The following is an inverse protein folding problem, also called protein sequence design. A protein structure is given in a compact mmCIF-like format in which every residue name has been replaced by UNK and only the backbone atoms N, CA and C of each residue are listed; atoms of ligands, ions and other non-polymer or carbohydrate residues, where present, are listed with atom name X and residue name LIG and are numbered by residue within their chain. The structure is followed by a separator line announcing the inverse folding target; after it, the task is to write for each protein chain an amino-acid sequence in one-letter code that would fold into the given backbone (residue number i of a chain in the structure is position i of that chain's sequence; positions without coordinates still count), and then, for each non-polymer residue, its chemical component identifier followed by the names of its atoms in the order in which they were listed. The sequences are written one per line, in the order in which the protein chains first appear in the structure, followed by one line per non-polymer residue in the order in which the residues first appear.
data_IF_559421988014
#
_entry.id   IF_559421988014
#
_cell.length_a   1.000
_cell.length_b   1.000
_cell.length_c   1.000
_cell.angle_alpha   90.00
_cell.angle_beta   90.00
_cell.angle_gamma   90.00
#
_symmetry.space_group_name_H-M   'P 1'
#
loop_
_entity.id
_entity.type
_entity.pdbx_description
1 polymer ?
#
# COMPACT_ATOMS: atom_id res chain seq x y z
N UNK A 1 -1.08 14.23 9.29
CA UNK A 1 -2.54 13.86 9.53
C UNK A 1 -2.46 13.20 10.52
N UNK A 2 -3.80 12.85 11.12
CA UNK A 2 -3.77 12.34 12.41
C UNK A 2 -4.43 10.85 11.75
N UNK A 3 -4.11 10.17 13.07
CA UNK A 3 -4.49 8.44 13.39
C UNK A 3 -5.94 8.50 13.19
N UNK A 4 -6.90 9.08 13.46
CA UNK A 4 -7.91 9.00 13.05
C UNK A 4 -8.49 9.48 11.72
N UNK A 5 -7.37 10.18 11.06
CA UNK A 5 -7.59 10.34 9.58
C UNK A 5 -7.26 9.70 8.22
N UNK A 6 -6.18 8.86 9.34
CA UNK A 6 -5.27 7.57 8.22
C UNK A 6 -6.64 6.18 8.89
N UNK A 7 -7.04 6.57 9.75
CA UNK A 7 -7.78 5.09 10.04
C UNK A 7 -9.19 5.15 8.95
N UNK A 8 -9.47 6.70 8.75
CA UNK A 8 -10.76 7.12 7.82
C UNK A 8 -9.93 6.62 6.36
N UNK A 9 -8.67 6.79 5.91
CA UNK A 9 -8.57 6.60 4.73
C UNK A 9 -8.07 5.26 4.47
N UNK A 10 -7.84 4.25 5.36
CA UNK A 10 -8.16 2.74 5.21
C UNK A 10 -9.25 2.58 4.74
N UNK A 11 -10.59 2.97 5.94
CA UNK A 11 -11.88 2.83 5.60
C UNK A 11 -12.29 2.81 4.21
N UNK A 12 -11.68 4.28 3.67
CA UNK A 12 -12.59 4.59 2.30
C UNK A 12 -11.46 3.58 1.35
N UNK A 13 -10.10 3.25 1.51
CA UNK A 13 -9.46 2.83 0.48
C UNK A 13 -10.14 0.77 0.52
N UNK A 14 -10.38 0.31 1.43
CA UNK A 14 -11.59 -0.44 1.63
C UNK A 14 -12.48 -0.40 0.73
N UNK A 15 -13.20 0.53 1.13
CA UNK A 15 -14.92 0.17 0.19
C UNK A 15 -14.35 0.81 -1.70
N UNK A 16 -13.27 1.15 -1.73
CA UNK A 16 -13.08 1.62 -3.40
C UNK A 16 -12.46 0.43 -3.75
N UNK A 17 -11.65 -0.49 -2.90
CA UNK A 17 -11.11 -1.81 -3.50
C UNK A 17 -12.74 -2.83 -3.71
N UNK A 18 -13.41 -2.59 -2.82
CA UNK A 18 -14.78 -3.64 -3.27
C UNK A 18 -15.61 -3.16 -4.18
N UNK A 19 -15.36 -1.99 -4.46
CA UNK A 19 -16.03 -1.73 -6.35
C UNK A 19 -15.18 -2.28 -7.54
N UNK A 20 -15.57 -2.93 -8.38
CA UNK A 20 -15.29 -3.36 -9.85
C UNK A 20 -14.54 -2.10 -10.46
N UNK A 21 -13.15 -1.66 -9.74
CA UNK A 21 -12.34 -0.66 -10.54
C UNK A 21 -11.82 -1.58 -11.74
N UNK A 22 -11.12 -2.77 -12.39
CA UNK A 22 -11.19 -3.12 -13.93
C UNK A 22 -12.69 -3.18 -14.53
N UNK A 23 -13.62 -2.69 -14.39
CA UNK A 23 -14.64 -2.15 -15.05
C UNK A 23 -14.08 -1.30 -16.56
N UNK A 24 -14.26 -2.63 -17.29
CA UNK A 24 -13.58 -2.40 -19.16
C UNK A 24 -14.82 -1.56 -19.49
N UNK A 25 -16.59 -1.51 -18.99
CA UNK A 25 -17.42 -1.04 -19.74
C UNK A 25 -17.91 0.23 -18.80
N UNK A 26 -17.33 0.69 -18.10
CA UNK A 26 -17.41 2.14 -17.31
C UNK A 26 -15.83 2.95 -17.48
N UNK A 27 -16.12 3.88 -18.61
CA UNK A 27 -16.38 5.23 -18.84
C UNK A 27 -15.66 6.35 -17.88
N UNK A 28 -16.93 6.28 -16.69
CA UNK A 28 -17.08 6.66 -15.31
C UNK A 28 -16.12 6.34 -14.70
N UNK A 29 -15.21 5.10 -14.61
CA UNK A 29 -14.36 4.70 -13.47
C UNK A 29 -13.03 4.54 -13.84
N UNK A 30 -13.20 5.33 -14.74
CA UNK A 30 -11.69 5.41 -15.67
C UNK A 30 -11.34 6.86 -15.58
N UNK A 31 -12.38 7.67 -15.69
CA UNK A 31 -12.17 9.05 -16.37
C UNK A 31 -11.83 9.93 -14.96
N UNK A 32 -11.29 11.49 -14.36
CA UNK A 32 -10.53 12.18 -14.12
C UNK A 32 -11.24 12.18 -12.42
N UNK A 33 -12.47 11.92 -12.74
CA UNK A 33 -13.64 11.91 -11.53
C UNK A 33 -14.02 10.59 -10.66
N UNK A 34 -13.51 9.32 -11.63
CA UNK A 34 -13.88 8.10 -11.46
C UNK A 34 -13.22 7.36 -10.34
N UNK A 35 -14.15 6.29 -9.72
CA UNK A 35 -13.64 5.47 -8.89
C UNK A 35 -12.22 5.29 -9.10
N UNK A 36 -11.34 4.45 -9.94
CA UNK A 36 -10.15 4.21 -10.43
C UNK A 36 -9.26 5.23 -9.93
N UNK A 37 -9.57 6.91 -10.70
CA UNK A 37 -8.55 8.12 -10.29
C UNK A 37 -8.83 8.43 -8.69
N UNK A 38 -9.93 8.18 -8.35
CA UNK A 38 -10.29 8.56 -6.53
C UNK A 38 -9.47 7.14 -5.82
N UNK A 39 -9.27 6.37 -6.15
CA UNK A 39 -8.66 5.35 -5.72
C UNK A 39 -7.12 6.12 -5.63
N UNK A 40 -6.25 6.18 -6.90
CA UNK A 40 -5.30 5.87 -6.77
C UNK A 40 -4.98 7.41 -6.14
N UNK A 41 -4.80 8.77 -6.26
CA UNK A 41 -5.17 9.92 -4.93
C UNK A 41 -5.27 9.48 -3.92
N UNK A 42 -6.57 8.40 -3.42
CA UNK A 42 -6.41 8.13 -1.69
C UNK A 42 -5.05 7.65 -1.68
N UNK A 43 -4.61 7.01 -2.48
CA UNK A 43 -3.59 5.48 -1.92
C UNK A 43 -2.45 6.80 -1.79
N UNK A 44 -2.31 7.37 -2.40
CA UNK A 44 -0.80 7.98 -2.80
C UNK A 44 -0.74 9.00 -1.15
N UNK A 45 -1.71 9.78 -1.28
CA UNK A 45 -2.17 10.23 -0.01
C UNK A 45 -1.53 10.02 1.50
N UNK A 46 -3.25 8.42 1.12
CA UNK A 46 -2.14 7.36 2.09
C UNK A 46 -0.95 6.99 2.76
N UNK A 47 -0.66 6.74 1.68
CA UNK A 47 0.69 6.02 1.27
C UNK A 47 1.71 7.26 1.82
N UNK A 48 1.90 8.56 1.59
CA UNK A 48 3.10 9.45 2.18
C UNK A 48 3.18 9.66 3.20
N UNK A 49 1.51 10.00 4.00
CA UNK A 49 1.58 9.82 5.31
C UNK A 49 1.81 8.91 5.95
N UNK A 50 1.78 7.74 6.14
CA UNK A 50 2.42 6.17 6.34
C UNK A 50 3.90 6.22 6.03
N UNK A 51 3.95 6.68 5.62
CA UNK A 51 5.78 6.60 4.82
C UNK A 51 6.62 7.85 6.47
N UNK A 52 5.77 9.42 6.12
CA UNK A 52 6.27 9.68 7.29
C UNK A 52 5.92 9.29 8.43
N UNK A 53 4.99 8.83 8.76
CA UNK A 53 4.29 7.98 10.69
C UNK A 53 5.62 6.77 10.58
N UNK A 54 6.35 6.18 9.20
CA UNK A 54 7.11 5.13 9.81
C UNK A 54 8.56 5.41 9.80
N UNK A 55 8.79 6.92 9.55
CA UNK A 55 10.04 6.98 9.73
C UNK A 55 11.28 7.10 8.74
N UNK A 56 10.64 6.28 7.51
CA UNK A 56 11.08 6.18 6.06
C UNK A 56 12.03 7.40 5.23
N UNK A 57 12.86 7.38 4.98
CA UNK A 57 13.62 8.07 3.90
C UNK A 57 14.12 7.90 2.84
N UNK A 58 14.83 8.59 2.05
CA UNK A 58 14.21 8.46 0.28
C UNK A 58 13.32 8.06 -0.10
N UNK A 59 12.07 8.38 0.17
CA UNK A 59 10.76 7.41 -0.53
C UNK A 59 9.81 8.49 -2.02
N UNK A 60 9.92 7.02 -2.10
CA UNK A 60 9.06 7.10 -3.63
C UNK A 60 7.78 6.38 -3.07
N UNK A 61 6.54 8.10 -3.62
CA UNK A 61 5.40 7.14 -3.59
C UNK A 61 4.65 7.60 -5.19
N UNK A 62 4.31 6.67 -5.81
CA UNK A 62 3.95 6.32 -6.93
C UNK A 62 2.35 6.12 -7.40
N UNK A 63 2.15 6.12 -8.45
CA UNK A 63 0.91 5.47 -8.88
C UNK A 63 1.17 5.01 -10.56
N UNK A 64 0.37 3.92 -10.93
CA UNK A 64 0.21 3.47 -12.20
C UNK A 64 -1.56 2.98 -12.63
N UNK A 65 -1.49 3.68 -13.33
CA UNK A 65 -3.32 3.31 -13.74
C UNK A 65 -3.26 1.95 -14.62
N UNK A 66 -2.44 1.70 -15.18
CA UNK A 66 -2.54 0.62 -16.18
C UNK A 66 -3.40 0.59 -17.20
N UNK A 67 -3.51 -0.58 -17.54
CA UNK A 67 -4.67 -0.44 -18.76
C UNK A 67 -5.94 -0.46 -18.78
N UNK A 68 -6.72 -0.57 -19.57
CA UNK A 68 -8.08 -0.32 -19.64
C UNK A 68 -8.35 -2.38 -18.63
N UNK A 69 -9.12 -2.91 -17.53
CA UNK A 69 -9.29 -3.92 -17.56
C UNK A 69 -8.57 -3.86 -16.24
N UNK A 70 -7.97 -2.82 -15.64
CA UNK A 70 -6.99 -3.06 -14.53
C UNK A 70 -7.33 -2.04 -13.54
N UNK A 71 -7.36 -2.35 -12.04
CA UNK A 71 -7.20 -1.09 -11.00
C UNK A 71 -6.66 0.22 -10.41
N UNK A 72 -5.31 -0.49 -11.50
CA UNK A 72 -4.19 0.46 -11.22
C UNK A 72 -3.60 0.05 -9.71
N UNK A 73 -2.35 0.76 -9.48
CA UNK A 73 -1.65 0.69 -8.44
C UNK A 73 -0.97 1.40 -7.94
N UNK A 74 -1.17 1.53 -6.31
CA UNK A 74 -0.11 2.31 -5.74
C UNK A 74 0.99 2.03 -4.83
N UNK A 75 1.99 2.73 -5.21
CA UNK A 75 2.99 1.90 -4.49
C UNK A 75 4.13 3.07 -3.55
N UNK A 76 4.31 2.70 -2.61
CA UNK A 76 5.83 3.48 -1.52
C UNK A 76 6.76 2.45 -1.67
N UNK A 77 7.87 3.48 -1.45
CA UNK A 77 9.35 3.07 -1.06
C UNK A 77 10.01 3.68 -0.16
N UNK A 78 10.55 3.24 0.87
CA UNK A 78 11.70 4.24 1.21
C UNK A 78 12.72 3.34 2.30
N UNK A 79 13.25 3.86 2.82
CA UNK A 79 14.06 3.42 3.22
C UNK A 79 14.45 3.69 5.06
N UNK A 80 14.89 2.85 5.94
CA UNK A 80 15.30 3.07 7.27
C UNK A 80 16.77 2.74 7.05
N UNK A 81 17.22 2.89 8.21
CA UNK A 81 18.68 3.05 8.39
C UNK A 81 19.46 1.68 7.90
N UNK A 82 18.99 0.47 7.74
CA UNK A 82 19.69 -0.42 7.54
C UNK A 82 18.74 -1.72 7.01
N UNK A 83 18.05 -0.70 5.76
CA UNK A 83 16.91 -1.69 5.03
C UNK A 83 15.72 -0.62 4.49
N UNK A 84 14.80 -1.11 3.85
CA UNK A 84 13.41 -0.21 3.84
C UNK A 84 12.24 -1.38 3.49
N UNK A 85 11.48 -0.63 3.13
CA UNK A 85 10.10 -0.94 3.12
C UNK A 85 9.55 -0.58 1.64
N UNK A 86 8.90 -1.61 1.28
CA UNK A 86 7.80 -1.88 0.05
C UNK A 86 6.64 -2.07 0.27
N UNK A 87 5.85 -1.29 -0.20
CA UNK A 87 4.24 -1.18 -0.11
C UNK A 87 3.52 -1.04 -1.16
N UNK A 88 2.91 -1.87 -1.75
CA UNK A 88 1.78 -2.14 -2.79
C UNK A 88 0.36 -2.06 -2.32
N UNK A 89 -0.87 -1.33 -2.74
CA UNK A 89 -2.32 -1.13 -2.91
C UNK A 89 -2.57 -1.88 -4.24
N UNK A 90 -3.41 -2.57 -4.41
CA UNK A 90 -4.40 -2.71 -5.62
C UNK A 90 -5.25 -4.00 -5.69
N UNK A 91 -6.00 -3.48 -6.58
CA UNK A 91 -7.41 -5.23 -6.41
C UNK A 91 -6.73 -5.88 -6.82
N UNK A 92 -6.70 -7.13 -6.68
CA UNK A 92 -6.24 -8.83 -7.04
C UNK A 92 -7.48 -8.86 -8.44
N UNK A 93 -6.80 -9.20 -9.55
CA UNK A 93 -7.37 -10.25 -10.48
C UNK A 93 -8.09 -11.24 -10.41
N UNK A 94 -7.52 -11.96 -9.25
CA UNK A 94 -8.15 -12.78 -9.36
C UNK A 94 -9.32 -13.22 -7.71
N UNK A 95 -9.35 -11.69 -7.40
CA UNK A 95 -10.70 -11.76 -6.18
C UNK A 95 -9.91 -12.65 -4.89
N UNK A 96 -8.83 -12.71 -4.67
CA UNK A 96 -7.93 -13.18 -3.31
C UNK A 96 -8.33 -12.29 -2.25
N UNK A 97 -9.08 -10.70 -2.57
CA UNK A 97 -9.30 -9.82 -1.26
C UNK A 97 -7.76 -9.67 -1.05
N UNK A 98 -6.61 -10.30 -1.45
CA UNK A 98 -5.09 -9.67 -0.41
C UNK A 98 -4.89 -8.66 -1.69
N UNK A 99 -5.33 -6.89 -0.95
CA UNK A 99 -5.27 -5.46 -1.57
C UNK A 99 -4.26 -4.88 -1.07
N UNK A 100 -3.21 -5.15 -0.22
CA UNK A 100 -2.10 -4.30 0.19
C UNK A 100 -0.97 -5.62 0.17
N UNK A 101 -0.06 -5.63 -0.30
CA UNK A 101 1.22 -6.10 0.01
C UNK A 101 2.40 -5.45 0.02
N UNK A 102 3.40 -6.37 1.52
CA UNK A 102 4.18 -5.08 2.14
C UNK A 102 5.77 -6.16 2.36
N UNK A 103 6.64 -5.65 1.96
CA UNK A 103 7.91 -6.73 2.04
C UNK A 103 9.51 -5.63 2.49
N UNK A 104 10.11 -6.43 3.65
CA UNK A 104 11.15 -5.91 3.66
C UNK A 104 11.97 -5.36 1.92
N UNK A 105 13.08 -4.06 1.81
CA UNK A 105 14.14 -4.03 0.68
C UNK A 105 15.43 -4.01 1.29
N UNK A 106 16.09 -3.93 0.56
CA UNK A 106 17.30 -4.12 0.81
C UNK A 106 17.96 -2.25 0.45
N UNK A 107 17.73 -2.06 -0.96
CA UNK A 107 17.69 -0.63 -1.11
C UNK A 107 16.45 -0.46 -1.94
N UNK A 108 16.12 0.96 -2.82
CA UNK A 108 15.19 1.33 -3.55
C UNK A 108 15.09 0.56 -4.79
N UNK A 109 15.81 -0.37 -5.28
CA UNK A 109 15.93 -0.99 -6.47
C UNK A 109 15.90 -2.53 -6.40
N UNK A 110 15.84 -3.01 -5.03
CA UNK A 110 15.45 -4.42 -4.30
C UNK A 110 14.04 -4.99 -5.29
N UNK A 111 14.42 -5.70 -6.03
CA UNK A 111 13.14 -6.25 -6.78
C UNK A 111 12.76 -7.93 -5.99
N UNK A 112 14.18 -8.11 -5.26
CA UNK A 112 14.21 -9.70 -4.92
C UNK A 112 13.78 -9.23 -3.37
N UNK A 113 13.92 -8.83 -2.61
CA UNK A 113 13.66 -8.46 -1.32
C UNK A 113 12.79 -9.11 -0.65
N UNK A 114 12.97 -9.55 0.82
CA UNK A 114 12.17 -10.53 1.85
C UNK A 114 10.59 -11.24 1.64
N UNK A 115 10.09 -11.75 2.28
CA UNK A 115 9.18 -12.20 1.89
C UNK A 115 8.18 -11.92 1.76
N UNK A 116 6.83 -11.63 1.01
CA UNK A 116 5.79 -11.01 0.68
C UNK A 116 4.56 -11.11 1.65
N UNK A 117 4.06 -10.11 2.49
CA UNK A 117 3.11 -10.30 3.38
C UNK A 117 2.00 -9.11 3.12
N UNK A 118 0.45 -9.80 3.34
CA UNK A 118 -0.09 -9.22 2.83
C UNK A 118 -1.45 -8.86 3.75
N UNK A 119 -1.82 -7.70 3.43
CA UNK A 119 -2.96 -7.48 3.86
C UNK A 119 -4.28 -7.69 3.18
N UNK A 120 -5.34 -8.28 3.86
CA UNK A 120 -6.71 -8.51 2.71
C UNK A 120 -7.64 -7.13 3.22
N UNK A 121 -8.34 -6.98 2.11
CA UNK A 121 -9.32 -5.92 1.89
C UNK A 121 -10.36 -5.77 3.25
N UNK A 122 -10.70 -7.18 3.98
CA UNK A 122 -11.67 -7.07 5.16
C UNK A 122 -10.53 -6.46 5.87
N UNK A 123 -9.19 -6.79 6.54
CA UNK A 123 -8.18 -6.44 7.24
C UNK A 123 -8.12 -4.93 6.84
N UNK A 124 -7.85 -4.43 6.29
CA UNK A 124 -8.22 -3.36 5.86
C UNK A 124 -9.12 -2.41 6.32
N UNK A 125 -10.30 -2.94 6.09
CA UNK A 125 -11.86 -2.23 6.27
C UNK A 125 -11.46 -2.31 8.45
N UNK A 126 -10.84 -3.38 8.81
CA UNK A 126 -11.48 -3.52 10.78
C UNK A 126 -10.48 -3.38 11.24
N UNK A 127 -8.83 -3.02 10.50
CA UNK A 127 -8.01 -2.79 11.51
C UNK A 127 -8.03 -1.23 11.82
N UNK A 128 -7.48 -0.45 12.97
CA UNK A 128 -6.78 0.51 13.02
C UNK A 128 -5.57 0.85 12.48
N UNK A 129 -5.20 2.13 12.15
CA UNK A 129 -3.98 2.78 11.43
C UNK A 129 -3.21 2.23 12.94
N UNK A 130 -3.38 2.40 13.82
CA UNK A 130 -1.72 2.35 14.98
C UNK A 130 -1.64 0.87 14.47
N UNK A 131 -2.43 -0.43 14.51
CA UNK A 131 -2.64 -1.60 14.36
C UNK A 131 -1.50 -1.75 13.25
N UNK A 132 -1.71 -1.43 11.63
CA UNK A 132 -1.31 -1.01 10.67
C UNK A 132 0.29 -0.93 11.08
N UNK A 133 0.70 -0.12 11.49
CA UNK A 133 1.78 0.84 11.89
C UNK A 133 2.83 -0.10 12.46
N UNK A 134 2.37 -1.24 13.60
CA UNK A 134 2.76 -1.71 14.55
C UNK A 134 3.02 -3.18 13.79
N UNK A 135 2.44 -3.48 12.67
CA UNK A 135 2.51 -4.90 11.75
C UNK A 135 3.63 -4.28 10.43
N UNK A 136 3.70 -3.03 10.59
CA UNK A 136 4.89 -2.43 9.67
C UNK A 136 6.40 -3.06 9.92
N UNK A 137 5.97 -1.91 11.39
CA UNK A 137 7.33 -1.47 12.32
C UNK A 137 7.81 -2.93 12.74
N UNK A 138 7.11 -4.23 12.67
CA UNK A 138 7.42 -5.15 13.22
C UNK A 138 8.53 -5.91 12.36
N UNK A 139 8.32 -5.75 10.90
CA UNK A 139 9.29 -6.38 9.55
C UNK A 139 10.81 -5.25 10.22
N UNK A 140 10.61 -4.27 10.43
CA UNK A 140 11.94 -3.31 10.69
C UNK A 140 13.05 -4.05 11.90
N UNK A 141 12.72 -4.51 12.76
CA UNK A 141 13.22 -5.41 13.49
C UNK A 141 13.63 -6.85 13.62
N UNK A 142 12.81 -7.07 13.08
CA UNK A 142 13.11 -8.67 11.85
C UNK A 142 14.19 -8.48 11.06
N UNK A 143 13.94 -7.17 10.21
CA UNK A 143 15.49 -7.05 9.58
C UNK A 143 16.93 -6.93 10.22
N UNK A 144 16.40 -6.11 11.39
CA UNK A 144 17.54 -5.64 12.23
C UNK A 144 17.71 -6.79 12.85
N UNK A 145 17.59 -7.45 13.35
CA UNK A 145 17.19 -9.09 13.84
C UNK A 145 18.60 -9.66 13.06
N UNK A 146 17.77 -10.16 11.72
CA UNK A 146 18.91 -10.43 10.67
C UNK A 146 19.78 -10.34 10.55
N UNK A 147 19.80 -8.88 10.48
CA UNK A 147 21.60 -8.31 10.34
C UNK A 147 22.59 -8.65 11.20
N UNK A 148 22.14 -8.89 12.60
CA UNK A 148 22.78 -8.85 13.79
C UNK A 148 22.85 -10.65 13.70
N UNK A 149 22.14 -11.60 13.10
CA UNK A 149 22.71 -12.75 13.07
C UNK A 149 23.36 -13.18 12.55
N UNK A 150 23.43 -12.15 11.75
CA UNK A 150 24.82 -12.53 10.01
C UNK A 150 25.64 -12.21 10.40
#
# INVERSE_FOLDING_TARGET
MSIKSQTNNMRRLAALLNINLCNIHGKKECGPNGSKQVFLNVGKVFLRALARDLGLREVTVSSNAGGIGVSGECSLIGMWENGGLYVSISQPACGSGKVLLYRTVRHSRDYKGGYNHFITRHELEKWSYTHLLDALCALRKDWESDEQAA
#
